data_IF_170441346399
#
_entry.id   IF_170441346399
#
_cell.length_a   1.000
_cell.length_b   1.000
_cell.length_c   1.000
_cell.angle_alpha   90.00
_cell.angle_beta   90.00
_cell.angle_gamma   90.00
#
_symmetry.space_group_name_H-M   'P 1'
#
loop_
_entity.id
_entity.type
_entity.pdbx_description
1 polymer ?
#
# COMPACT_ATOMS: atom_id res chain seq x y z
N UNK A 1 15.75 11.10 14.60
CA UNK A 1 16.90 10.80 14.31
C UNK A 1 17.94 10.60 15.73
N UNK A 2 18.66 9.67 15.05
CA UNK A 2 19.85 9.11 15.87
C UNK A 2 21.11 9.07 15.20
N UNK A 3 22.02 9.52 15.30
CA UNK A 3 23.35 9.41 14.99
C UNK A 3 23.91 8.41 15.24
N UNK A 4 23.69 7.41 15.85
CA UNK A 4 24.93 6.43 16.51
C UNK A 4 24.07 5.36 15.31
N UNK A 5 22.43 5.22 14.48
CA UNK A 5 22.02 4.41 14.22
C UNK A 5 22.16 4.88 12.67
N UNK A 6 22.37 6.02 12.29
CA UNK A 6 22.84 6.55 11.39
C UNK A 6 24.38 5.92 10.68
N UNK A 7 25.56 6.15 11.66
CA UNK A 7 26.53 6.11 11.67
C UNK A 7 26.79 4.16 11.06
N UNK A 8 26.26 3.82 12.14
CA UNK A 8 26.12 2.22 12.29
C UNK A 8 25.65 1.61 10.31
N UNK A 9 24.25 2.46 10.32
CA UNK A 9 23.66 1.76 8.59
C UNK A 9 25.09 2.45 7.27
N UNK A 10 25.70 3.64 7.91
CA UNK A 10 26.65 4.27 6.41
C UNK A 10 27.57 2.94 6.59
N UNK A 11 28.07 2.39 7.31
CA UNK A 11 29.09 1.21 7.84
C UNK A 11 28.88 -0.14 6.86
N UNK A 12 27.49 -0.05 7.59
CA UNK A 12 26.95 -1.46 6.97
C UNK A 12 26.55 -1.79 5.65
N UNK A 13 25.80 -0.43 5.00
CA UNK A 13 25.95 0.08 3.57
C UNK A 13 27.39 -0.30 2.31
N UNK A 14 28.19 -0.14 2.94
CA UNK A 14 29.56 -0.28 2.89
C UNK A 14 31.17 -0.87 3.25
N UNK A 15 30.38 -2.45 3.12
CA UNK A 15 31.32 -3.54 3.80
C UNK A 15 31.73 -3.15 5.56
N UNK A 16 30.90 -2.52 6.25
CA UNK A 16 31.78 -2.00 7.60
C UNK A 16 32.30 -1.45 7.53
N UNK A 17 33.37 -1.13 6.45
CA UNK A 17 34.66 -0.16 6.03
C UNK A 17 34.66 1.09 7.16
N UNK A 18 35.80 1.29 8.05
CA UNK A 18 36.43 2.40 8.76
C UNK A 18 37.63 2.75 7.84
N UNK A 19 37.48 4.30 7.77
CA UNK A 19 38.53 4.48 6.36
C UNK A 19 39.59 5.13 7.27
N UNK A 20 40.93 5.64 7.23
CA UNK A 20 42.15 6.33 8.21
C UNK A 20 41.69 7.55 7.23
N UNK A 21 41.68 8.69 7.87
CA UNK A 21 41.18 10.04 7.58
C UNK A 21 42.50 10.59 7.21
N UNK A 22 44.03 9.79 7.64
CA UNK A 22 45.23 10.42 7.08
C UNK A 22 45.72 9.94 6.41
N UNK A 23 45.75 8.60 6.31
CA UNK A 23 46.41 7.70 5.57
C UNK A 23 45.17 6.68 4.32
N UNK A 24 44.55 7.29 3.40
CA UNK A 24 43.53 6.82 2.64
C UNK A 24 43.10 5.65 1.94
N UNK A 25 44.52 4.87 2.11
CA UNK A 25 44.91 3.36 1.99
C UNK A 25 44.92 2.61 3.01
N UNK A 26 44.57 2.88 4.01
CA UNK A 26 44.48 2.78 5.35
C UNK A 26 43.09 2.12 5.82
N UNK A 27 42.49 1.32 6.18
CA UNK A 27 40.90 1.04 6.63
C UNK A 27 41.05 -0.12 7.58
N UNK A 28 39.90 -0.04 8.18
CA UNK A 28 39.17 -1.21 9.16
C UNK A 28 38.40 -2.29 9.03
N UNK A 29 37.90 -2.69 9.31
CA UNK A 29 36.50 -3.14 9.03
C UNK A 29 36.36 -3.74 10.62
N UNK A 30 35.52 -3.08 11.72
CA UNK A 30 35.14 -3.06 13.24
C UNK A 30 33.31 -4.15 13.02
N UNK A 31 32.68 -4.15 12.15
CA UNK A 31 31.61 -5.35 11.99
C UNK A 31 31.27 -5.98 10.31
N UNK A 32 30.74 -6.47 10.56
CA UNK A 32 30.06 -7.27 9.22
C UNK A 32 29.41 -5.89 8.22
N UNK A 33 29.14 -5.77 6.75
CA UNK A 33 28.73 -5.13 6.26
C UNK A 33 28.44 -6.10 4.96
N UNK A 34 27.79 -5.04 3.93
CA UNK A 34 27.42 -5.29 2.28
C UNK A 34 27.69 -4.46 2.07
N UNK A 35 27.42 -4.39 0.45
CA UNK A 35 27.49 -3.69 -0.53
C UNK A 35 26.03 -2.73 -1.18
N UNK A 36 25.50 -1.90 -0.38
CA UNK A 36 23.99 -1.69 -0.22
C UNK A 36 24.07 -0.12 -1.42
N UNK A 37 24.60 0.10 -1.97
CA UNK A 37 25.00 1.24 -2.41
C UNK A 37 23.72 0.96 -3.99
N UNK A 38 23.14 1.80 -4.18
CA UNK A 38 22.60 2.11 -5.32
C UNK A 38 23.00 2.75 -6.47
N UNK A 39 22.74 1.83 -7.29
CA UNK A 39 23.75 2.42 -8.90
C UNK A 39 23.37 3.81 -9.11
N UNK A 40 24.26 4.73 -9.98
CA UNK A 40 23.80 5.84 -10.42
C UNK A 40 22.37 5.80 -11.09
N UNK A 41 22.06 4.67 -11.91
CA UNK A 41 20.95 4.80 -12.78
C UNK A 41 19.62 4.67 -12.05
N UNK A 42 19.85 3.76 -10.97
CA UNK A 42 18.87 3.84 -9.78
C UNK A 42 18.83 5.03 -8.98
N UNK A 43 19.34 5.77 -8.32
CA UNK A 43 19.51 7.26 -8.06
C UNK A 43 19.08 8.30 -9.58
N UNK A 44 19.49 8.16 -10.15
CA UNK A 44 19.19 8.60 -11.61
C UNK A 44 17.21 9.04 -11.86
N UNK A 45 16.93 7.61 -11.54
CA UNK A 45 15.38 7.48 -11.64
C UNK A 45 14.91 7.80 -10.20
N UNK A 46 15.20 7.48 -8.89
CA UNK A 46 14.74 7.91 -7.82
C UNK A 46 14.67 9.44 -7.66
N UNK A 47 15.48 10.33 -8.51
CA UNK A 47 15.57 11.90 -8.18
C UNK A 47 14.36 12.12 -9.26
N UNK A 48 14.29 11.77 -10.29
CA UNK A 48 13.18 11.68 -11.43
C UNK A 48 11.69 11.84 -11.12
N UNK A 49 11.84 10.84 -10.11
CA UNK A 49 10.13 10.34 -9.36
C UNK A 49 10.08 11.36 -8.42
N UNK A 50 10.84 11.72 -7.50
CA UNK A 50 10.81 12.38 -6.32
C UNK A 50 10.16 14.35 -6.75
N UNK A 51 10.72 14.49 -8.00
CA UNK A 51 10.05 15.80 -8.55
C UNK A 51 9.20 15.31 -8.90
N UNK A 52 8.11 14.58 -9.22
CA UNK A 52 7.05 14.42 -9.99
C UNK A 52 6.31 13.92 -8.15
N UNK A 53 6.71 13.29 -7.33
CA UNK A 53 5.50 12.81 -5.84
C UNK A 53 4.51 13.97 -5.31
N UNK A 54 4.62 14.98 -5.29
CA UNK A 54 3.80 15.85 -5.34
C UNK A 54 2.49 16.22 -6.29
N UNK A 55 2.84 16.21 -7.01
CA UNK A 55 1.51 16.06 -8.40
C UNK A 55 0.92 14.10 -8.05
N UNK A 56 1.79 13.24 -8.03
CA UNK A 56 1.27 12.21 -8.25
C UNK A 56 0.18 11.98 -6.59
N UNK A 57 0.41 12.42 -5.25
CA UNK A 57 -0.43 12.57 -4.48
C UNK A 57 -1.77 13.17 -4.91
N UNK A 58 -1.66 14.58 -4.80
CA UNK A 58 -2.58 15.58 -5.16
C UNK A 58 -3.36 14.71 -6.13
N UNK A 59 -2.83 14.26 -7.25
CA UNK A 59 -3.99 13.12 -8.53
C UNK A 59 -4.53 12.60 -7.53
N UNK A 60 -3.77 11.28 -6.50
CA UNK A 60 -5.26 10.11 -6.15
C UNK A 60 -5.36 10.55 -5.22
N UNK A 61 -5.17 12.30 -4.33
CA UNK A 61 -6.57 12.72 -3.77
C UNK A 61 -7.77 13.16 -4.31
N UNK A 62 -7.25 13.61 -5.51
CA UNK A 62 -8.40 13.49 -6.58
C UNK A 62 -9.57 12.47 -6.91
N UNK A 63 -8.49 11.55 -7.03
CA UNK A 63 -9.58 9.78 -7.03
C UNK A 63 -9.96 9.57 -6.10
N UNK A 64 -9.04 9.71 -5.02
CA UNK A 64 -9.96 9.26 -3.66
C UNK A 64 -11.37 9.82 -3.42
N UNK A 65 -11.08 11.54 -3.31
CA UNK A 65 -12.40 12.25 -2.94
C UNK A 65 -13.24 11.99 -4.09
N UNK A 66 -13.21 11.67 -5.10
CA UNK A 66 -14.46 10.95 -6.37
C UNK A 66 -14.90 9.82 -5.91
N UNK A 67 -14.31 8.83 -5.49
CA UNK A 67 -14.88 7.61 -5.29
C UNK A 67 -15.29 7.69 -3.77
N UNK A 68 -15.19 8.61 -2.50
CA UNK A 68 -15.76 8.58 -1.25
C UNK A 68 -17.02 9.22 -1.85
N UNK A 69 -17.08 10.84 -2.78
CA UNK A 69 -18.10 11.20 -2.95
C UNK A 69 -19.29 10.54 -3.91
N UNK A 70 -18.84 9.60 -4.65
CA UNK A 70 -19.90 8.35 -5.30
C UNK A 70 -20.65 7.50 -4.46
N UNK A 71 -19.44 6.37 -3.68
CA UNK A 71 -19.98 5.77 -2.65
C UNK A 71 -20.99 5.90 -1.73
N UNK A 72 -20.96 7.10 -0.75
CA UNK A 72 -21.83 7.72 -0.29
C UNK A 72 -23.58 7.28 -0.38
N UNK A 73 -23.90 7.31 -1.51
CA UNK A 73 -25.01 7.01 -1.98
C UNK A 73 -25.41 5.53 -1.63
N UNK A 74 -24.35 4.56 -1.13
CA UNK A 74 -24.50 3.30 -0.58
C UNK A 74 -24.95 2.63 0.34
N UNK A 75 -24.76 3.97 1.25
CA UNK A 75 -25.23 4.21 2.78
C UNK A 75 -24.14 2.85 3.64
N UNK A 76 -24.89 2.28 4.25
CA UNK A 76 -24.47 0.91 5.42
C UNK A 76 -23.89 -0.16 4.62
N UNK A 77 -24.17 -0.14 2.89
CA UNK A 77 -23.73 -1.59 2.06
C UNK A 77 -22.10 -1.54 2.50
N UNK A 78 -21.57 0.10 2.19
CA UNK A 78 -20.11 -0.05 2.36
C UNK A 78 -19.29 1.32 3.41
N UNK A 79 -18.65 0.91 4.37
CA UNK A 79 -18.03 1.73 4.51
C UNK A 79 -16.61 2.41 4.44
N UNK A 80 -15.80 3.30 4.81
CA UNK A 80 -14.96 3.63 4.53
C UNK A 80 -13.57 3.69 5.86
N UNK A 81 -12.59 4.03 5.66
CA UNK A 81 -11.13 3.80 7.02
C UNK A 81 -11.07 5.57 7.03
N UNK A 82 -10.89 6.27 8.32
CA UNK A 82 -11.13 7.47 8.13
C UNK A 82 -9.56 8.06 7.98
N UNK A 83 -9.44 8.95 7.58
CA UNK A 83 -8.35 9.46 7.33
C UNK A 83 -8.17 11.06 7.98
N UNK A 84 -8.96 11.42 8.81
CA UNK A 84 -9.08 12.77 9.13
C UNK A 84 -8.19 13.09 10.27
N UNK A 85 -7.68 11.80 11.23
CA UNK A 85 -6.66 11.97 11.97
C UNK A 85 -5.22 11.73 11.39
N UNK A 86 -4.99 11.69 9.94
CA UNK A 86 -3.90 11.44 9.65
C UNK A 86 -3.37 12.68 8.38
N UNK A 87 -2.44 12.91 9.36
CA UNK A 87 -0.80 13.83 8.45
C UNK A 87 -0.81 13.77 7.06
N UNK A 88 -1.49 14.34 6.13
CA UNK A 88 -1.40 14.00 4.34
C UNK A 88 -1.11 12.94 4.25
N UNK A 89 -1.91 11.75 4.04
CA UNK A 89 -1.28 10.54 3.95
C UNK A 89 -1.13 10.49 2.27
N UNK A 90 -0.27 9.78 1.56
CA UNK A 90 -0.01 9.65 0.16
C UNK A 90 -1.18 9.20 -0.62
N UNK A 91 -2.30 8.70 -0.20
CA UNK A 91 -3.70 7.76 -0.78
C UNK A 91 -2.94 7.21 -1.81
N UNK A 92 -2.10 5.69 -1.26
CA UNK A 92 -1.61 4.85 -2.06
C UNK A 92 -2.72 3.80 -2.22
N UNK A 93 -3.49 3.73 -1.44
CA UNK A 93 -4.54 3.01 -1.31
C UNK A 93 -6.18 3.34 -1.55
N UNK A 94 -7.10 2.86 -1.86
CA UNK A 94 -8.51 2.97 -1.81
C UNK A 94 -9.37 2.07 -1.18
N UNK A 95 -9.29 2.39 0.30
CA UNK A 95 -9.92 0.94 0.76
C UNK A 95 -11.70 1.04 1.70
N UNK A 96 -12.01 -0.40 0.99
CA UNK A 96 -13.59 0.18 1.21
C UNK A 96 -13.49 -1.70 1.78
N UNK A 97 -14.93 -1.24 3.33
CA UNK A 97 -15.18 -2.32 3.52
C UNK A 97 -16.69 -2.87 3.13
N UNK A 98 -16.67 -3.83 2.63
CA UNK A 98 -18.39 -4.40 2.19
C UNK A 98 -18.96 -5.06 3.14
N UNK A 99 -20.20 -4.62 3.14
CA UNK A 99 -20.66 -5.55 4.74
C UNK A 99 -21.39 -6.68 3.52
N UNK A 100 -20.24 -7.63 3.55
CA UNK A 100 -21.15 -9.25 2.84
C UNK A 100 -22.57 -9.93 2.97
N UNK A 101 -22.55 -9.58 4.33
CA UNK A 101 -23.65 -10.20 5.13
C UNK A 101 -24.75 -9.75 4.52
N UNK A 102 -25.19 -8.39 4.49
CA UNK A 102 -25.96 -7.53 3.92
C UNK A 102 -26.50 -7.70 3.01
N UNK A 103 -25.56 -7.41 1.99
CA UNK A 103 -26.21 -7.85 0.23
C UNK A 103 -26.46 -9.27 0.29
N UNK A 104 -26.03 -10.09 1.07
CA UNK A 104 -25.88 -11.60 0.91
C UNK A 104 -25.24 -12.27 -0.04
N UNK A 105 -24.06 -11.88 -0.33
CA UNK A 105 -23.26 -12.36 -1.29
C UNK A 105 -21.70 -11.94 -0.71
N UNK A 106 -20.80 -13.17 -1.08
CA UNK A 106 -19.12 -13.54 -0.75
C UNK A 106 -18.72 -12.28 -1.46
N UNK A 107 -16.94 -12.11 -0.34
CA UNK A 107 -16.07 -11.71 -0.99
C UNK A 107 -15.84 -12.34 -2.33
N UNK A 108 -15.70 -13.35 -2.45
CA UNK A 108 -15.08 -13.92 -3.03
C UNK A 108 -15.90 -13.76 -4.87
N UNK A 109 -17.29 -14.07 -4.42
CA UNK A 109 -17.92 -13.81 -5.42
C UNK A 109 -17.97 -12.07 -6.05
N UNK A 110 -17.61 -11.40 -5.45
CA UNK A 110 -17.26 -9.72 -5.67
C UNK A 110 -16.24 -9.81 -6.37
N UNK A 111 -14.64 -10.25 -5.79
CA UNK A 111 -13.25 -10.51 -6.62
C UNK A 111 -13.50 -11.28 -7.81
N UNK A 112 -14.39 -12.02 -7.94
CA UNK A 112 -14.34 -12.74 -9.46
C UNK A 112 -15.88 -11.88 -10.31
N UNK A 113 -16.42 -11.45 -9.91
CA UNK A 113 -17.41 -10.35 -10.68
C UNK A 113 -16.37 -9.17 -11.34
N UNK A 114 -16.15 -8.62 -10.35
CA UNK A 114 -15.16 -7.39 -10.52
C UNK A 114 -14.14 -7.71 -11.92
N UNK A 115 -13.04 -9.30 -11.82
CA UNK A 115 -12.27 -9.47 -12.65
C UNK A 115 -13.07 -10.05 -13.96
N UNK A 116 -14.39 -10.32 -14.04
CA UNK A 116 -14.89 -10.67 -14.71
C UNK A 116 -15.23 -9.63 -15.44
N UNK A 117 -15.54 -8.03 -14.92
CA UNK A 117 -15.41 -6.55 -15.70
C UNK A 117 -14.05 -6.12 -15.85
N UNK A 118 -12.70 -7.21 -15.97
CA UNK A 118 -11.33 -6.26 -16.44
C UNK A 118 -11.31 -5.23 -15.15
N UNK A 119 -11.55 -5.18 -13.87
CA UNK A 119 -11.05 -4.53 -13.16
C UNK A 119 -10.69 -5.02 -12.01
N UNK A 120 -9.52 -5.34 -11.67
CA UNK A 120 -8.52 -5.86 -10.24
C UNK A 120 -8.62 -5.32 -9.22
N UNK A 121 -9.30 -5.92 -8.42
CA UNK A 121 -9.14 -5.27 -7.11
C UNK A 121 -8.09 -6.10 -6.11
N UNK A 122 -7.79 -5.53 -5.01
CA UNK A 122 -7.22 -7.08 -4.08
C UNK A 122 -7.33 -6.18 -2.69
N UNK A 123 -6.84 -7.35 -2.01
CA UNK A 123 -6.82 -6.87 -0.40
C UNK A 123 -5.48 -6.60 0.32
N UNK A 124 -5.21 -6.69 1.41
CA UNK A 124 -3.90 -5.75 1.94
C UNK A 124 -4.21 -5.73 3.38
N UNK A 125 -3.81 -7.05 4.05
CA UNK A 125 -3.04 -8.20 2.98
C UNK A 125 -3.70 -9.52 4.03
N UNK A 126 -3.22 -10.71 3.72
CA UNK A 126 -3.66 -11.73 3.83
C UNK A 126 -3.03 -12.21 5.54
N UNK A 127 -4.11 -12.09 6.58
CA UNK A 127 -3.46 -12.29 7.82
C UNK A 127 -2.14 -13.14 7.79
N UNK A 128 -0.92 -12.69 8.50
CA UNK A 128 0.43 -13.48 8.64
C UNK A 128 0.15 -14.75 9.04
N UNK A 129 -0.70 -15.18 10.47
CA UNK A 129 -0.83 -16.27 10.43
C UNK A 129 -1.58 -17.76 10.08
N UNK A 130 -2.39 -17.34 8.32
CA UNK A 130 -2.87 -18.04 8.04
C UNK A 130 -1.46 -18.58 6.73
N UNK A 131 -0.66 -18.19 6.49
CA UNK A 131 0.65 -18.28 5.99
C UNK A 131 1.12 -20.11 6.75
N UNK A 132 1.56 -20.70 5.68
CA UNK A 132 2.01 -22.05 6.21
C UNK A 132 3.41 -21.67 7.10
N UNK A 133 4.12 -21.39 6.59
CA UNK A 133 5.48 -20.75 7.42
C UNK A 133 5.30 -20.39 9.32
N UNK A 134 3.86 -19.64 9.37
CA UNK A 134 3.66 -19.50 10.71
C UNK A 134 3.08 -20.62 11.65
N UNK A 135 3.00 -21.20 12.53
CA UNK A 135 1.91 -22.08 13.05
C UNK A 135 0.76 -21.16 13.78
N UNK A 136 0.00 -20.63 13.19
CA UNK A 136 -1.09 -19.68 14.18
C UNK A 136 -2.29 -20.58 13.28
N UNK A 137 -2.34 -21.83 13.18
CA UNK A 137 -3.54 -22.23 12.96
C UNK A 137 -5.17 -22.32 13.73
N UNK A 138 -4.60 -22.61 14.94
CA UNK A 138 -5.52 -21.75 16.55
C UNK A 138 -5.88 -20.84 17.04
N UNK A 139 -5.19 -19.66 16.27
CA UNK A 139 -5.76 -18.02 16.74
C UNK A 139 -6.52 -17.36 15.78
N UNK A 140 -7.61 -16.90 16.89
CA UNK A 140 -8.97 -16.46 16.46
C UNK A 140 -8.87 -14.66 16.76
N UNK A 141 -8.14 -13.92 15.65
CA UNK A 141 -8.24 -12.55 15.69
C UNK A 141 -9.46 -11.89 15.21
N UNK A 142 -10.41 -11.80 15.71
CA UNK A 142 -11.77 -11.70 15.13
C UNK A 142 -11.98 -10.18 14.45
N UNK A 143 -10.89 -9.35 14.93
CA UNK A 143 -11.11 -7.88 14.10
C UNK A 143 -10.11 -7.91 12.82
N UNK A 144 -8.67 -8.77 12.73
CA UNK A 144 -8.21 -9.14 11.33
C UNK A 144 -8.96 -10.10 10.39
N UNK A 145 -9.69 -11.13 11.02
CA UNK A 145 -10.73 -11.78 10.43
C UNK A 145 -11.68 -11.34 9.54
N UNK A 146 -12.23 -10.14 10.85
CA UNK A 146 -13.26 -9.38 9.80
C UNK A 146 -12.88 -8.37 8.54
N UNK A 147 -11.71 -7.61 9.49
CA UNK A 147 -10.76 -6.41 8.28
C UNK A 147 -10.84 -7.33 7.22
N UNK A 148 -10.11 -8.85 7.23
CA UNK A 148 -9.52 -9.52 5.96
C UNK A 148 -10.67 -10.24 4.98
N UNK A 149 -12.02 -10.27 5.85
CA UNK A 149 -13.57 -10.89 4.90
C UNK A 149 -13.94 -9.56 4.42
N UNK A 150 -13.76 -8.57 4.99
CA UNK A 150 -14.91 -7.85 4.16
C UNK A 150 -14.21 -6.36 3.43
N UNK A 151 -12.11 -6.11 3.56
CA UNK A 151 -12.02 -4.83 2.82
C UNK A 151 -11.36 -5.37 1.40
N UNK A 152 -11.23 -4.33 0.93
CA UNK A 152 -11.18 -4.60 -0.03
C UNK A 152 -10.54 -3.34 -1.08
N UNK A 153 -9.72 -3.20 -1.51
CA UNK A 153 -8.72 -2.56 -2.48
C UNK A 153 -9.12 -2.05 -3.95
N UNK A 154 -9.65 -0.71 -4.22
CA UNK A 154 -10.45 -0.65 -5.95
C UNK A 154 -8.46 0.40 -6.43
N UNK A 155 -8.74 0.24 -7.55
CA UNK A 155 -7.92 0.74 -8.81
C UNK A 155 -8.11 1.82 -7.96
N UNK A 156 -6.45 2.37 -7.58
CA UNK A 156 -5.95 4.61 -7.50
C UNK A 156 -4.64 3.99 -7.98
N UNK A 157 -4.42 5.06 -9.10
CA UNK A 157 -3.18 5.10 -9.33
C UNK A 157 -2.76 6.78 -10.42
N UNK A 158 -1.79 6.93 -10.32
CA UNK A 158 -1.29 8.39 -11.40
C UNK A 158 -2.10 8.04 -12.73
N UNK A 159 -2.83 8.59 -13.52
CA UNK A 159 -3.24 8.68 -14.92
C UNK A 159 -4.88 7.93 -14.97
N UNK A 160 -5.34 7.34 -13.67
CA UNK A 160 -7.16 6.83 -13.53
C UNK A 160 -7.76 7.75 -14.11
N UNK A 161 -8.58 7.72 -15.07
CA UNK A 161 -9.37 8.60 -15.50
C UNK A 161 -10.53 8.77 -14.95
N UNK A 162 -11.45 9.65 -15.43
CA UNK A 162 -12.96 10.05 -14.94
C UNK A 162 -13.82 8.92 -14.72
N UNK A 163 -13.68 8.70 -16.71
CA UNK A 163 -14.46 7.79 -17.21
C UNK A 163 -14.41 6.47 -16.31
N UNK A 164 -12.98 5.91 -16.10
CA UNK A 164 -12.76 4.58 -15.39
C UNK A 164 -13.26 4.55 -14.24
N UNK A 165 -13.06 5.60 -13.52
CA UNK A 165 -13.98 5.55 -12.48
C UNK A 165 -15.08 5.05 -12.26
N UNK A 166 -15.76 5.86 -12.81
CA UNK A 166 -16.92 5.86 -12.97
C UNK A 166 -17.77 4.70 -13.57
N UNK A 167 -17.12 3.79 -14.49
CA UNK A 167 -16.97 2.08 -14.70
C UNK A 167 -16.77 1.47 -13.90
N UNK A 168 -15.80 1.61 -13.07
CA UNK A 168 -15.89 0.97 -11.41
C UNK A 168 -17.14 1.16 -10.80
N UNK A 169 -17.17 2.22 -10.86
CA UNK A 169 -18.31 3.07 -9.44
C UNK A 169 -19.62 1.91 -9.74
N UNK A 170 -20.19 2.10 -11.19
CA UNK A 170 -20.86 1.63 -12.01
C UNK A 170 -20.97 -0.28 -11.76
N UNK A 171 -20.21 -0.36 -11.52
CA UNK A 171 -19.94 -2.27 -11.50
C UNK A 171 -20.20 -2.54 -10.11
N UNK A 172 -19.88 -1.67 -8.86
CA UNK A 172 -20.35 -2.14 -7.98
C UNK A 172 -21.52 -1.71 -7.50
N UNK A 173 -22.02 -0.51 -7.72
CA UNK A 173 -23.59 -0.43 -7.90
C UNK A 173 -24.12 -1.67 -8.37
N UNK A 174 -24.41 -1.84 -9.62
CA UNK A 174 -24.61 -3.55 -10.15
C UNK A 174 -24.21 -5.18 -9.13
N UNK A 175 -23.28 -4.87 -8.79
CA UNK A 175 -23.19 -5.83 -7.99
C UNK A 175 -24.17 -5.65 -6.80
N UNK A 176 -24.69 -4.40 -6.15
CA UNK A 176 -25.09 -4.37 -4.76
C UNK A 176 -26.47 -4.42 -4.77
N UNK A 177 -27.15 -4.33 -6.24
CA UNK A 177 -28.72 -4.61 -6.71
C UNK A 177 -28.85 -6.18 -7.30
#
# INVERSE_FOLDING_TARGET
>A
NNSIIYKNMVQYRSHGIIRNKKKHWEYNINRPGQNFRLSDINCALGLSQLKKVDKFIAYRKKIFNYYRKKFESLGNKISFFDYSNSNNPSFHLFLISINFKKIKKSKNIFMKYMLSNNIICQYHYIPIYKFNIFDGKNLNYKNAEYYYNNTISLPIYYGLKVNEQNYIIKKIEQFFN
#
